data_IF_485035417906
#
_entry.id   IF_485035417906
#
_cell.length_a   1.000
_cell.length_b   1.000
_cell.length_c   1.000
_cell.angle_alpha   90.00
_cell.angle_beta   90.00
_cell.angle_gamma   90.00
#
_symmetry.space_group_name_H-M   'P 1'
#
loop_
_entity.id
_entity.type
_entity.pdbx_description
1 polymer ?
#
# COMPACT_ATOMS: atom_id res chain seq x y z
N UNK A 1 -10.68 -4.75 -19.46
CA UNK A 1 -10.70 -3.40 -19.06
C UNK A 1 -9.59 -3.64 -17.68
N UNK A 2 -8.96 -2.70 -17.10
CA UNK A 2 -8.38 -2.14 -16.18
C UNK A 2 -9.15 -1.98 -15.13
N UNK A 3 -8.91 -3.24 -13.75
CA UNK A 3 -9.73 -2.73 -12.37
C UNK A 3 -10.04 -1.81 -12.03
N UNK A 4 -11.45 -1.18 -11.93
CA UNK A 4 -12.10 -0.08 -10.88
C UNK A 4 -12.54 -0.63 -9.81
N UNK A 5 -12.19 -0.33 -8.32
CA UNK A 5 -12.07 -0.66 -7.11
C UNK A 5 -13.33 0.05 -6.52
N UNK A 6 -14.09 1.21 -7.27
CA UNK A 6 -15.08 1.93 -6.97
C UNK A 6 -16.51 1.13 -7.06
N UNK A 7 -17.09 1.02 -6.31
CA UNK A 7 -18.46 0.21 -6.62
C UNK A 7 -19.55 1.29 -7.17
N UNK A 8 -19.20 1.23 -8.89
CA UNK A 8 -20.31 1.80 -9.80
C UNK A 8 -20.62 0.39 -10.77
N UNK A 9 -22.03 0.68 -11.79
CA UNK A 9 -22.44 -0.37 -12.85
C UNK A 9 -21.08 -0.60 -13.55
N UNK A 10 -20.83 -1.51 -14.55
CA UNK A 10 -20.48 -2.09 -15.48
C UNK A 10 -19.81 -1.04 -16.65
N UNK A 11 -21.21 -0.17 -16.73
CA UNK A 11 -21.66 0.86 -17.74
C UNK A 11 -20.39 2.15 -17.24
N UNK A 12 -20.29 2.13 -16.10
CA UNK A 12 -19.49 3.41 -15.75
C UNK A 12 -18.05 2.93 -15.68
N UNK A 13 -17.52 1.48 -15.17
CA UNK A 13 -16.86 1.00 -15.57
C UNK A 13 -15.74 1.46 -16.86
N UNK A 14 -16.55 0.75 -17.82
CA UNK A 14 -16.57 1.20 -19.15
C UNK A 14 -16.03 2.58 -19.88
N UNK A 15 -16.89 3.59 -19.09
CA UNK A 15 -16.24 5.34 -19.68
C UNK A 15 -14.97 5.43 -18.89
N UNK A 16 -14.69 5.21 -17.65
CA UNK A 16 -13.59 5.21 -17.13
C UNK A 16 -12.05 4.46 -17.49
N UNK A 17 -12.61 3.41 -17.88
CA UNK A 17 -11.33 3.06 -18.95
C UNK A 17 -11.18 3.34 -20.05
N UNK A 18 -12.27 3.59 -20.88
CA UNK A 18 -12.24 5.02 -22.28
C UNK A 18 -11.28 5.44 -22.15
N UNK A 19 -11.58 6.23 -21.16
CA UNK A 19 -11.12 7.95 -20.47
C UNK A 19 -9.79 7.25 -20.21
N UNK A 20 -9.77 6.64 -19.60
CA UNK A 20 -7.81 6.00 -19.23
C UNK A 20 -7.65 5.74 -20.91
N UNK A 21 -8.00 5.17 -21.43
CA UNK A 21 -7.46 4.77 -23.09
C UNK A 21 -7.10 6.12 -23.64
N UNK A 22 -8.26 7.28 -23.50
CA UNK A 22 -7.46 8.52 -24.07
C UNK A 22 -6.39 8.78 -23.70
N UNK A 23 -6.02 8.88 -22.31
CA UNK A 23 -4.84 8.67 -21.54
C UNK A 23 -3.55 8.40 -21.91
N UNK A 24 -3.84 7.38 -22.47
CA UNK A 24 -2.56 6.06 -23.63
C UNK A 24 -2.43 6.35 -24.30
N UNK A 25 -3.35 6.79 -25.41
CA UNK A 25 -3.29 7.17 -26.43
C UNK A 25 -2.69 8.91 -26.90
N UNK A 26 -3.27 9.55 -26.02
CA UNK A 26 -2.07 10.85 -25.95
C UNK A 26 -0.60 10.72 -25.31
N UNK A 27 -0.43 9.37 -24.96
CA UNK A 27 0.73 9.21 -24.44
C UNK A 27 1.57 8.80 -25.52
N UNK A 28 1.41 7.74 -26.29
CA UNK A 28 1.79 6.80 -27.14
C UNK A 28 1.61 8.13 -28.40
N UNK A 29 0.81 8.87 -28.56
CA UNK A 29 1.29 9.99 -29.74
C UNK A 29 2.25 10.89 -29.54
N UNK A 30 2.31 11.21 -28.27
CA UNK A 30 3.95 12.44 -27.89
C UNK A 30 4.94 11.65 -28.04
N UNK A 31 4.97 10.41 -27.84
CA UNK A 31 5.93 9.37 -28.00
C UNK A 31 6.39 8.88 -29.48
N UNK A 32 5.74 8.76 -30.00
CA UNK A 32 5.79 8.96 -31.73
C UNK A 32 6.43 9.89 -32.09
N UNK A 33 6.06 11.18 -32.02
CA UNK A 33 5.93 12.61 -32.09
C UNK A 33 7.12 12.78 -32.09
N UNK A 34 8.11 12.39 -30.49
CA UNK A 34 9.13 13.30 -29.85
C UNK A 34 9.93 11.97 -29.78
N UNK A 35 10.45 11.11 -28.99
CA UNK A 35 11.22 10.44 -28.32
C UNK A 35 10.89 9.46 -27.21
N UNK A 36 9.99 8.18 -27.19
CA UNK A 36 10.11 7.19 -26.33
C UNK A 36 11.14 7.76 -24.89
N UNK A 37 12.20 7.83 -24.98
CA UNK A 37 13.44 7.71 -23.99
C UNK A 37 12.94 9.38 -23.16
N UNK A 38 12.30 10.09 -24.04
CA UNK A 38 12.71 11.70 -23.97
C UNK A 38 11.20 11.52 -22.87
N UNK A 39 10.32 11.33 -23.85
CA UNK A 39 8.84 11.22 -22.88
C UNK A 39 8.79 10.59 -21.77
N UNK A 40 9.20 9.31 -21.85
CA UNK A 40 8.84 8.20 -20.79
C UNK A 40 9.95 8.33 -19.43
N UNK A 41 10.38 9.45 -19.30
CA UNK A 41 11.73 10.30 -18.53
C UNK A 41 10.84 10.44 -17.30
N UNK A 42 9.51 10.83 -17.95
CA UNK A 42 8.53 11.60 -16.88
C UNK A 42 7.45 10.03 -16.05
N UNK A 43 7.51 8.81 -16.52
CA UNK A 43 6.81 7.73 -16.58
C UNK A 43 7.63 7.39 -15.32
N UNK A 44 9.32 6.68 -16.03
CA UNK A 44 9.65 5.77 -14.77
C UNK A 44 11.19 6.43 -14.60
N UNK A 45 11.38 5.54 -13.53
CA UNK A 45 13.31 6.58 -13.09
C UNK A 45 14.12 6.32 -13.99
N UNK A 46 15.29 6.78 -14.08
CA UNK A 46 15.98 6.32 -15.27
C UNK A 46 17.02 5.15 -15.37
N UNK A 47 17.00 4.68 -14.23
CA UNK A 47 17.61 3.27 -14.19
C UNK A 47 16.68 2.45 -14.60
N UNK A 48 15.64 2.52 -14.79
CA UNK A 48 14.60 1.59 -15.50
C UNK A 48 14.84 1.78 -16.62
N UNK A 49 14.54 2.81 -17.34
CA UNK A 49 14.70 3.56 -18.71
C UNK A 49 15.83 2.69 -19.37
N UNK A 50 17.18 3.03 -18.94
CA UNK A 50 18.83 2.86 -19.36
C UNK A 50 18.01 1.14 -19.59
N UNK A 51 17.61 0.49 -19.11
CA UNK A 51 17.87 -1.12 -18.96
C UNK A 51 16.74 -1.82 -19.55
N UNK A 52 15.41 -1.00 -19.44
CA UNK A 52 14.08 -1.58 -19.75
C UNK A 52 13.73 -0.80 -20.85
N UNK A 53 13.89 0.11 -21.43
CA UNK A 53 12.59 0.55 -22.66
C UNK A 53 12.06 0.27 -23.23
N UNK A 54 12.58 -1.11 -23.93
CA UNK A 54 11.43 -1.61 -24.66
C UNK A 54 10.25 -2.39 -23.91
N UNK A 55 10.13 -2.84 -22.48
CA UNK A 55 9.72 -3.48 -21.38
C UNK A 55 8.78 -1.89 -21.48
N UNK A 56 9.64 -0.94 -20.96
CA UNK A 56 8.29 0.28 -20.58
C UNK A 56 7.78 0.65 -22.02
N UNK A 57 8.05 1.06 -22.90
CA UNK A 57 7.09 1.05 -23.94
C UNK A 57 6.48 -0.39 -24.76
N UNK A 58 6.73 -1.06 -24.18
CA UNK A 58 5.54 -2.92 -23.74
C UNK A 58 4.42 -2.66 -23.13
N UNK A 59 4.66 -2.02 -21.89
CA UNK A 59 4.02 -1.85 -20.99
C UNK A 59 2.49 -0.86 -21.18
N UNK A 60 3.26 -0.02 -21.91
CA UNK A 60 2.58 1.01 -22.53
C UNK A 60 1.30 0.68 -23.04
N UNK A 61 1.83 -0.10 -24.39
CA UNK A 61 0.70 -0.81 -25.50
C UNK A 61 -0.21 -1.31 -24.78
N UNK A 62 0.45 -2.58 -23.95
CA UNK A 62 -0.51 -3.30 -23.04
C UNK A 62 -1.26 -2.96 -22.44
N UNK A 63 -1.13 -1.49 -21.56
CA UNK A 63 -2.17 -1.45 -20.89
C UNK A 63 -3.05 -0.45 -21.74
N UNK A 64 -3.02 0.47 -22.75
CA UNK A 64 -4.15 0.84 -23.94
C UNK A 64 -4.67 -0.22 -24.04
N UNK A 65 -4.07 -1.56 -24.32
CA UNK A 65 -5.39 -2.62 -24.82
C UNK A 65 -5.73 -3.02 -23.77
N UNK A 66 -5.19 -2.80 -22.69
CA UNK A 66 -6.65 -3.72 -21.78
C UNK A 66 -7.42 -2.25 -21.71
N UNK A 67 -7.46 -1.16 -21.77
CA UNK A 67 -8.31 0.27 -22.03
C UNK A 67 -9.22 -0.56 -22.99
N UNK A 68 -9.02 -1.20 -24.23
CA UNK A 68 -9.84 -1.50 -25.14
C UNK A 68 -10.83 -2.74 -25.02
N UNK A 69 -9.99 -3.64 -24.24
CA UNK A 69 -10.93 -5.02 -24.27
C UNK A 69 -11.80 -4.90 -23.06
N UNK A 70 -12.26 -6.11 -23.20
CA UNK A 70 -13.64 -6.52 -22.29
C UNK A 70 -13.27 -7.77 -21.04
N UNK A 71 -12.17 -7.76 -21.16
CA UNK A 71 -11.99 -8.90 -20.00
C UNK A 71 -12.03 -8.28 -18.39
N UNK A 72 -12.30 -8.71 -17.24
CA UNK A 72 -12.24 -7.72 -16.33
C UNK A 72 -10.86 -8.56 -15.50
N UNK A 73 -10.04 -7.58 -15.00
CA UNK A 73 -8.96 -7.67 -14.05
C UNK A 73 -9.54 -7.31 -12.42
N UNK A 74 -8.39 -8.48 -11.81
CA UNK A 74 -9.12 -8.55 -10.16
C UNK A 74 -7.47 -7.46 -9.82
N UNK A 75 -6.29 -7.26 -10.09
CA UNK A 75 -5.34 -6.61 -9.91
C UNK A 75 -4.17 -6.28 -10.96
N UNK A 76 -3.61 -5.80 -11.24
CA UNK A 76 -2.45 -5.42 -12.05
C UNK A 76 -1.40 -6.07 -11.19
N UNK A 77 -0.03 -5.75 -12.22
CA UNK A 77 1.42 -6.13 -11.59
C UNK A 77 1.69 -4.94 -11.17
N UNK A 78 2.49 -4.96 -10.17
CA UNK A 78 3.43 -3.56 -10.01
C UNK A 78 4.02 -2.74 -10.92
N UNK A 79 4.07 -3.37 -11.58
CA UNK A 79 4.95 -2.59 -13.22
C UNK A 79 3.88 -1.86 -13.91
N UNK A 80 2.53 -2.68 -14.02
CA UNK A 80 1.72 -1.89 -14.74
C UNK A 80 0.91 -1.14 -13.69
N UNK A 81 1.17 -0.63 -12.47
CA UNK A 81 0.13 -0.32 -11.61
C UNK A 81 1.11 1.17 -11.90
N UNK A 82 2.62 0.99 -11.33
CA UNK A 82 3.39 2.25 -11.55
C UNK A 82 3.45 3.00 -12.91
N UNK A 83 2.74 2.17 -13.95
CA UNK A 83 2.73 2.93 -15.43
C UNK A 83 1.75 3.52 -15.60
N UNK A 84 0.57 2.55 -14.99
CA UNK A 84 -0.47 3.46 -14.70
C UNK A 84 -0.67 4.30 -13.82
N UNK A 85 -0.60 4.74 -12.76
CA UNK A 85 0.13 5.76 -11.95
C UNK A 85 0.42 6.74 -12.96
N UNK A 86 1.86 7.25 -13.00
CA UNK A 86 1.89 8.05 -13.50
C UNK A 86 1.68 8.45 -14.83
N UNK A 87 1.36 7.99 -15.47
CA UNK A 87 0.66 7.91 -16.84
C UNK A 87 -0.52 9.15 -16.43
N UNK A 88 -1.25 8.33 -15.72
CA UNK A 88 -2.76 9.75 -14.96
C UNK A 88 -2.06 11.02 -14.84
N UNK A 89 -0.52 10.88 -13.71
CA UNK A 89 -0.36 11.85 -13.08
C UNK A 89 0.44 12.84 -14.31
N UNK A 90 1.34 12.39 -15.13
CA UNK A 90 1.30 13.14 -16.56
C UNK A 90 0.69 13.54 -17.14
N UNK A 91 -0.75 12.95 -17.64
CA UNK A 91 -2.06 13.32 -18.09
C UNK A 91 -2.49 14.38 -17.85
N UNK A 92 -2.03 14.74 -16.14
CA UNK A 92 -2.71 15.81 -15.40
C UNK A 92 -1.44 16.79 -15.37
N UNK A 93 -0.82 16.76 -15.66
CA UNK A 93 0.13 17.80 -16.03
C UNK A 93 0.26 18.51 -17.33
N UNK A 94 -0.18 17.99 -18.41
CA UNK A 94 -0.26 18.19 -20.03
C UNK A 94 -1.14 18.82 -20.47
N UNK A 95 -2.42 18.70 -19.80
CA UNK A 95 -3.72 18.47 -19.99
C UNK A 95 -4.78 19.65 -19.31
N UNK A 96 -5.34 20.30 -19.45
CA UNK A 96 -6.32 21.10 -19.24
C UNK A 96 -7.82 20.48 -19.20
N UNK A 97 -8.00 19.45 -18.48
CA UNK A 97 -8.75 18.82 -17.56
C UNK A 97 -10.44 18.02 -18.51
N UNK A 98 -10.27 18.84 -19.70
CA UNK A 98 -11.65 19.01 -20.47
C UNK A 98 -12.16 17.47 -21.75
N UNK A 99 -11.23 17.22 -22.22
CA UNK A 99 -11.35 16.09 -22.71
C UNK A 99 -11.92 15.13 -22.91
N UNK A 100 -12.27 14.06 -21.61
CA UNK A 100 -12.40 13.20 -21.36
C UNK A 100 -14.39 13.03 -21.43
N UNK A 101 -14.60 11.74 -21.44
CA UNK A 101 -15.81 11.59 -21.16
C UNK A 101 -16.92 11.27 -20.14
N UNK A 102 -17.89 12.63 -20.13
CA UNK A 102 -18.75 12.18 -18.64
C UNK A 102 -19.46 11.03 -18.53
N UNK A 103 -19.43 10.60 -17.22
CA UNK A 103 -19.90 9.47 -16.29
C UNK A 103 -21.10 9.86 -16.35
N UNK A 104 -22.52 9.51 -17.13
CA UNK A 104 -23.83 9.58 -16.15
C UNK A 104 -23.93 9.54 -15.10
N UNK A 105 -24.24 10.71 -14.36
CA UNK A 105 -25.14 11.09 -12.94
C UNK A 105 -25.90 9.75 -12.39
N UNK A 106 -26.65 8.57 -13.56
CA UNK A 106 -27.58 7.52 -12.93
C UNK A 106 -26.86 6.87 -12.34
N UNK A 107 -25.36 6.71 -12.81
CA UNK A 107 -24.27 5.24 -12.78
C UNK A 107 -23.15 5.91 -11.12
N UNK A 108 -23.81 7.26 -10.39
CA UNK A 108 -22.41 7.82 -9.63
C UNK A 108 -23.49 7.79 -7.92
N UNK A 109 -24.48 7.47 -8.48
CA UNK A 109 -25.19 7.15 -7.03
C UNK A 109 -24.79 5.52 -6.01
N UNK A 110 -24.29 5.91 -5.18
CA UNK A 110 -23.89 4.73 -4.31
C UNK A 110 -25.26 3.85 -3.99
N UNK A 111 -24.90 2.64 -3.20
CA UNK A 111 -25.56 1.97 -2.72
C UNK A 111 -26.49 2.58 -1.32
N UNK A 112 -26.43 3.54 -0.87
CA UNK A 112 -26.69 4.33 0.40
C UNK A 112 -27.50 5.35 -0.29
N UNK A 113 -27.54 5.91 -1.25
CA UNK A 113 -27.91 6.95 -1.89
C UNK A 113 -27.16 8.48 -2.07
N UNK A 114 -25.96 8.70 -1.95
CA UNK A 114 -24.89 9.10 -1.91
C UNK A 114 -24.73 9.42 -3.14
N UNK A 115 -24.43 10.98 -3.65
CA UNK A 115 -24.46 11.01 -5.35
C UNK A 115 -22.90 11.75 -5.28
N UNK A 116 -21.97 10.71 -6.07
CA UNK A 116 -20.69 11.12 -6.51
C UNK A 116 -20.37 11.22 -7.61
N UNK A 117 -21.31 11.88 -8.44
CA UNK A 117 -21.40 12.61 -9.50
C UNK A 117 -20.06 13.47 -9.56
N UNK A 118 -19.38 14.23 -9.02
CA UNK A 118 -18.40 15.01 -9.18
C UNK A 118 -17.11 14.56 -8.70
N UNK A 119 -17.68 13.30 -7.48
CA UNK A 119 -16.35 12.77 -7.59
C UNK A 119 -15.47 11.53 -8.56
N UNK A 120 -16.59 11.18 -9.24
CA UNK A 120 -16.18 10.23 -10.20
C UNK A 120 -15.67 10.70 -11.32
N UNK A 121 -16.37 12.26 -12.21
CA UNK A 121 -15.84 12.72 -12.82
C UNK A 121 -15.01 13.84 -12.52
N UNK A 122 -14.23 14.19 -11.81
CA UNK A 122 -12.72 14.29 -11.26
C UNK A 122 -12.25 13.32 -11.53
N UNK A 123 -11.06 13.37 -12.58
CA UNK A 123 -9.65 13.12 -12.86
C UNK A 123 -8.82 12.59 -12.23
N UNK A 124 -8.40 13.94 -11.03
CA UNK A 124 -7.83 13.81 -10.32
C UNK A 124 -8.17 12.50 -9.08
N UNK A 125 -9.32 11.83 -9.02
CA UNK A 125 -9.73 10.95 -8.27
C UNK A 125 -9.56 9.83 -8.42
N UNK A 126 -8.91 9.48 -10.14
CA UNK A 126 -9.25 8.31 -10.65
C UNK A 126 -7.57 7.51 -10.17
N UNK A 127 -6.72 8.26 -9.48
CA UNK A 127 -5.73 7.67 -8.51
C UNK A 127 -6.41 6.67 -7.38
N UNK A 128 -7.55 7.39 -6.51
CA UNK A 128 -8.09 6.84 -5.49
C UNK A 128 -9.02 5.34 -5.86
N UNK A 129 -9.37 5.27 -7.06
CA UNK A 129 -10.05 4.29 -7.29
C UNK A 129 -9.25 3.16 -8.56
N UNK A 130 -8.73 3.32 -8.79
CA UNK A 130 -8.10 2.59 -10.09
C UNK A 130 -6.88 1.77 -9.25
N UNK A 131 -6.60 1.79 -7.99
CA UNK A 131 -5.76 1.37 -7.37
C UNK A 131 -6.51 0.31 -6.09
N UNK A 132 -5.80 -0.53 -5.57
CA UNK A 132 -6.10 -1.19 -4.45
C UNK A 132 -4.88 -0.62 -3.12
N UNK A 133 -3.91 -0.25 -3.05
CA UNK A 133 -2.94 -0.32 -2.20
C UNK A 133 -1.80 0.53 -3.18
N UNK A 134 -1.21 1.63 -2.85
CA UNK A 134 -0.06 2.43 -3.06
C UNK A 134 1.33 2.12 -3.05
N UNK A 135 1.42 0.84 -2.54
CA UNK A 135 2.63 -0.04 -2.33
C UNK A 135 4.10 -0.02 -3.12
N UNK A 136 3.83 -0.03 -4.67
CA UNK A 136 4.59 0.42 -5.81
C UNK A 136 5.21 1.92 -5.61
N UNK A 137 4.84 2.52 -4.84
CA UNK A 137 5.12 4.14 -4.63
C UNK A 137 6.29 3.97 -3.68
N UNK A 138 6.16 2.92 -2.84
CA UNK A 138 7.52 3.09 -1.17
C UNK A 138 8.01 2.35 -0.86
N UNK A 139 8.76 1.79 -2.36
CA UNK A 139 9.28 0.54 -2.69
C UNK A 139 10.88 1.03 -1.37
N UNK A 140 11.37 1.98 -1.46
CA UNK A 140 12.69 1.95 -0.89
C UNK A 140 12.38 2.10 0.93
N UNK A 141 11.14 1.97 1.41
CA UNK A 141 10.62 2.60 2.52
C UNK A 141 10.36 0.37 3.17
N UNK A 142 9.35 -0.04 2.06
CA UNK A 142 9.41 -1.55 1.81
C UNK A 142 10.43 -2.68 2.16
N UNK A 143 11.36 -2.33 1.01
CA UNK A 143 12.79 -2.59 1.11
C UNK A 143 13.79 -2.48 2.33
N UNK A 144 13.72 -1.15 2.75
CA UNK A 144 14.20 -1.15 4.03
C UNK A 144 13.56 -1.85 5.44
N UNK A 145 12.53 -2.24 5.07
CA UNK A 145 11.34 -3.60 6.42
C UNK A 145 12.42 -4.48 5.89
N UNK A 146 12.14 -4.81 4.42
CA UNK A 146 12.38 -6.55 4.48
C UNK A 146 13.97 -6.53 4.87
N UNK A 147 14.82 -5.71 4.69
CA UNK A 147 16.28 -5.52 5.29
C UNK A 147 16.25 -5.68 6.68
N UNK A 148 15.88 -5.07 7.34
CA UNK A 148 15.79 -4.99 9.20
C UNK A 148 14.89 -5.85 10.34
N UNK A 149 13.69 -6.45 9.05
CA UNK A 149 12.89 -7.09 9.79
C UNK A 149 11.52 -7.89 8.79
N UNK A 150 12.36 -9.01 8.05
CA UNK A 150 11.64 -9.32 6.67
C UNK A 150 10.44 -9.82 7.23
N UNK A 151 10.62 -10.83 8.79
CA UNK A 151 8.56 -11.04 8.95
C UNK A 151 7.71 -10.56 9.10
N UNK A 152 7.95 -9.13 9.73
CA UNK A 152 6.99 -7.98 9.85
C UNK A 152 6.68 -7.88 8.37
N UNK A 153 7.23 -7.91 7.26
CA UNK A 153 6.97 -7.45 6.40
C UNK A 153 6.13 -8.67 5.11
N UNK A 154 6.53 -9.70 5.49
CA UNK A 154 5.93 -10.92 4.82
C UNK A 154 4.82 -11.57 5.51
N UNK A 155 4.81 -11.79 7.08
CA UNK A 155 4.18 -12.33 7.91
C UNK A 155 2.58 -11.31 8.48
N UNK A 156 3.14 -10.23 8.36
CA UNK A 156 2.16 -9.11 9.56
C UNK A 156 2.07 -8.02 8.09
N UNK A 157 2.88 -7.36 7.58
CA UNK A 157 2.34 -6.46 6.47
C UNK A 157 1.69 -7.52 4.68
N UNK A 158 2.24 -8.61 5.06
CA UNK A 158 1.64 -9.57 3.87
C UNK A 158 2.26 -9.09 2.11
N UNK A 159 3.24 -8.48 2.51
CA UNK A 159 3.76 -7.81 1.38
C UNK A 159 4.92 -8.62 0.83
N UNK A 160 4.57 -9.21 -0.19
CA UNK A 160 5.61 -10.20 -1.43
C UNK A 160 6.62 -8.89 -1.77
N UNK A 161 7.94 -8.83 -1.59
CA UNK A 161 9.30 -8.22 -2.09
C UNK A 161 9.20 -8.51 -3.85
N UNK A 162 9.04 -9.71 -4.09
CA UNK A 162 9.12 -10.37 -5.09
C UNK A 162 7.91 -9.58 -5.89
N UNK A 163 6.86 -9.51 -6.10
CA UNK A 163 6.36 -8.55 -6.41
C UNK A 163 7.10 -7.29 -7.33
N UNK A 164 7.53 -6.81 -6.70
CA UNK A 164 8.25 -5.24 -7.10
C UNK A 164 9.56 -5.34 -7.52
N UNK A 165 10.58 -6.21 -7.67
CA UNK A 165 11.49 -6.09 -8.08
C UNK A 165 12.07 -5.69 -9.37
N UNK A 166 10.51 -6.09 -10.25
CA UNK A 166 10.83 -5.05 -11.18
C UNK A 166 11.08 -3.73 -11.47
N UNK A 167 10.33 -2.89 -10.51
CA UNK A 167 10.73 -1.90 -9.95
C UNK A 167 12.50 -0.89 -9.37
N UNK A 168 12.74 -2.24 -9.12
CA UNK A 168 14.26 -1.84 -8.30
C UNK A 168 15.54 -1.34 -9.15
N UNK A 169 16.14 -0.67 -8.31
CA UNK A 169 17.26 -0.96 -9.38
C UNK A 169 18.24 -2.41 -9.23
N UNK A 170 19.12 -2.70 -10.06
CA UNK A 170 19.96 -4.23 -10.07
C UNK A 170 20.77 -4.63 -9.01
N UNK A 171 21.27 -3.11 -8.42
CA UNK A 171 22.14 -3.58 -7.33
C UNK A 171 20.82 -3.78 -5.74
N UNK A 172 20.02 -3.63 -6.05
CA UNK A 172 18.90 -3.93 -4.94
C UNK A 172 18.54 -5.23 -5.33
N UNK A 173 18.24 -5.51 -6.23
CA UNK A 173 17.94 -7.16 -6.75
C UNK A 173 19.02 -8.00 -6.27
N UNK A 174 19.96 -7.70 -6.52
CA UNK A 174 21.16 -7.97 -6.22
C UNK A 174 21.23 -8.71 -4.82
N UNK A 175 21.10 -7.95 -4.19
CA UNK A 175 21.10 -7.70 -2.43
C UNK A 175 20.41 -8.44 -2.13
N UNK A 176 18.79 -8.82 -2.60
CA UNK A 176 17.98 -9.46 -2.17
C UNK A 176 17.72 -10.61 -2.28
N UNK A 177 18.56 -11.03 -3.53
CA UNK A 177 18.34 -12.44 -3.85
C UNK A 177 19.61 -12.72 -2.78
N UNK A 178 20.20 -11.92 -2.65
CA UNK A 178 21.55 -12.84 -1.85
C UNK A 178 21.39 -12.85 -0.15
N UNK A 179 20.38 -12.17 0.22
CA UNK A 179 19.84 -12.56 1.69
C UNK A 179 18.64 -13.07 1.68
N UNK A 180 18.00 -13.17 0.82
CA UNK A 180 16.74 -14.94 0.30
C UNK A 180 17.50 -16.02 0.34
N UNK A 181 19.01 -16.29 -0.22
CA UNK A 181 19.46 -17.54 -0.03
C UNK A 181 20.20 -17.93 1.19
N UNK A 182 20.25 -16.56 1.90
CA UNK A 182 21.02 -16.38 3.26
C UNK A 182 20.09 -16.91 4.11
N UNK A 183 18.90 -16.36 4.29
CA UNK A 183 17.69 -17.32 4.80
C UNK A 183 17.31 -18.53 4.66
N UNK A 184 17.38 -19.01 3.58
CA UNK A 184 17.05 -20.50 3.05
C UNK A 184 18.07 -21.08 3.69
N UNK A 185 19.23 -20.68 3.49
CA UNK A 185 20.26 -21.75 3.65
C UNK A 185 20.46 -22.11 5.40
N UNK A 186 19.84 -20.86 6.06
CA UNK A 186 19.97 -20.62 7.83
C UNK A 186 18.55 -21.44 8.08
N UNK A 187 17.27 -21.35 7.19
CA UNK A 187 16.05 -22.77 8.01
C UNK A 187 16.52 -23.97 7.52
N UNK A 188 16.73 -24.41 6.67
CA UNK A 188 17.31 -25.86 6.67
C UNK A 188 17.90 -26.27 7.85
N UNK A 189 18.95 -25.95 8.37
CA UNK A 189 19.29 -25.99 9.90
C UNK A 189 18.78 -26.25 10.93
N UNK A 190 17.64 -25.58 10.62
CA UNK A 190 16.58 -25.34 11.60
C UNK A 190 15.53 -26.28 12.62
N UNK A 191 15.50 -27.59 11.46
CA UNK A 191 13.98 -27.87 11.27
C UNK A 191 13.41 -29.05 12.40
N UNK A 192 13.69 -28.49 13.41
CA UNK A 192 12.97 -28.93 14.90
C UNK A 192 12.21 -27.83 15.40
N UNK A 193 12.31 -26.52 15.39
CA UNK A 193 11.36 -25.62 15.84
C UNK A 193 10.20 -25.31 15.54
N UNK A 194 9.10 -25.46 16.53
CA UNK A 194 7.91 -24.93 15.89
C UNK A 194 7.64 -23.30 16.65
N UNK A 195 7.04 -22.80 15.33
CA UNK A 195 6.43 -21.40 16.16
C UNK A 195 4.75 -21.27 15.37
N UNK A 196 4.21 -21.19 16.37
CA UNK A 196 2.74 -20.60 16.73
C UNK A 196 2.28 -19.48 17.43
N UNK A 197 2.00 -18.63 16.43
CA UNK A 197 0.98 -17.40 16.94
C UNK A 197 -0.31 -17.22 16.94
N UNK A 198 -0.65 -17.18 18.22
CA UNK A 198 -2.14 -16.88 18.34
C UNK A 198 -2.58 -15.74 19.33
N UNK A 199 -3.27 -14.84 18.83
CA UNK A 199 -3.92 -14.01 19.75
C UNK A 199 -3.00 -13.18 21.09
N UNK A 200 -1.93 -12.80 20.42
CA UNK A 200 -0.78 -11.41 20.86
C UNK A 200 0.73 -12.02 21.28
N UNK A 201 0.42 -13.50 21.70
CA UNK A 201 1.54 -14.62 22.38
C UNK A 201 2.38 -15.06 20.75
N UNK A 202 3.74 -15.11 21.34
CA UNK A 202 4.37 -15.65 20.77
C UNK A 202 4.80 -17.47 21.75
N UNK A 203 4.87 -18.68 21.20
CA UNK A 203 4.76 -19.69 21.65
C UNK A 203 5.80 -20.70 20.57
N UNK A 204 7.13 -20.74 21.61
CA UNK A 204 8.52 -21.23 20.68
C UNK A 204 8.38 -22.48 21.00
N UNK A 205 8.70 -23.86 20.52
CA UNK A 205 8.84 -24.69 21.18
C UNK A 205 10.18 -25.58 20.17
N UNK A 206 10.92 -26.16 21.05
CA UNK A 206 11.70 -27.46 20.35
C UNK A 206 11.98 -28.55 20.39
N UNK A 207 12.12 -29.56 19.35
CA UNK A 207 11.46 -30.82 19.72
C UNK A 207 10.23 -30.99 20.65
N UNK A 208 10.25 -32.41 20.76
CA UNK A 208 8.46 -32.86 21.53
C UNK A 208 8.35 -31.77 22.85
N UNK A 209 8.82 -30.80 23.00
CA UNK A 209 8.37 -29.57 24.13
C UNK A 209 6.84 -29.23 23.88
N UNK A 210 6.32 -29.49 24.90
CA UNK A 210 5.16 -29.01 24.67
C UNK A 210 4.51 -27.99 25.54
N UNK A 211 4.20 -26.72 24.95
CA UNK A 211 3.58 -25.36 25.77
C UNK A 211 2.31 -25.52 26.03
N UNK A 212 1.63 -24.83 27.11
CA UNK A 212 0.07 -24.69 26.74
C UNK A 212 0.18 -23.34 27.88
N UNK A 213 -0.93 -23.32 26.68
CA UNK A 213 -1.23 -20.65 27.13
C UNK A 213 -2.37 -20.97 26.98
N UNK A 214 -2.83 -20.18 28.06
CA UNK A 214 -4.59 -19.88 28.43
C UNK A 214 -4.55 -18.32 28.02
N UNK A 215 -5.36 -17.93 27.08
CA UNK A 215 -5.64 -16.99 26.85
C UNK A 215 -7.34 -16.23 27.25
N UNK A 216 -7.67 -14.97 27.82
CA UNK A 216 -8.20 -14.33 28.73
C UNK A 216 -8.68 -12.40 27.87
N UNK A 217 -9.62 -13.41 26.94
CA UNK A 217 -10.12 -12.18 26.32
C UNK A 217 -11.51 -11.27 26.34
N UNK A 218 -10.86 -9.97 26.82
CA UNK A 218 -12.43 -9.12 27.63
C UNK A 218 -12.23 -8.16 27.20
N UNK A 219 -12.49 -7.96 26.03
CA UNK A 219 -12.25 -6.81 24.90
C UNK A 219 -13.40 -5.50 25.28
N UNK A 220 -13.22 -3.93 25.47
CA UNK A 220 -13.92 -3.29 25.66
C UNK A 220 -13.47 -1.95 25.57
N UNK A 221 -14.47 -1.02 25.33
CA UNK A 221 -13.79 0.39 24.70
C UNK A 221 -12.50 1.22 25.76
N UNK A 222 -12.98 0.52 26.87
CA UNK A 222 -12.02 1.48 27.91
C UNK A 222 -10.36 1.09 27.72
N UNK A 223 -10.13 0.02 26.98
CA UNK A 223 -8.98 0.07 26.69
C UNK A 223 -8.12 0.40 25.89
N UNK A 224 -8.72 0.75 25.01
CA UNK A 224 -7.86 2.01 23.74
C UNK A 224 -7.83 3.35 24.04
N UNK A 225 -8.86 4.21 25.51
CA UNK A 225 -8.49 4.91 25.43
C UNK A 225 -7.43 4.99 26.87
N UNK A 226 -7.49 4.20 27.06
CA UNK A 226 -6.51 3.37 28.21
C UNK A 226 -4.87 3.55 27.58
N UNK A 227 -4.90 2.87 26.68
CA UNK A 227 -3.68 2.95 25.64
C UNK A 227 -3.33 4.19 25.48
N UNK A 228 -4.32 5.13 24.69
CA UNK A 228 -4.12 6.42 24.36
C UNK A 228 -3.47 7.61 25.90
N UNK A 229 -3.96 7.26 26.71
CA UNK A 229 -3.53 8.10 27.93
C UNK A 229 -2.06 7.42 28.53
N UNK A 230 -1.99 6.67 28.34
CA UNK A 230 -1.07 5.82 29.10
C UNK A 230 0.40 6.41 27.55
N UNK A 231 0.36 6.20 26.60
CA UNK A 231 0.61 7.00 25.38
C UNK A 231 1.17 8.64 25.77
N UNK A 232 0.29 8.88 26.02
CA UNK A 232 0.15 10.62 25.83
C UNK A 232 0.99 11.09 27.11
N UNK A 233 0.86 10.17 28.19
CA UNK A 233 1.86 10.56 29.50
C UNK A 233 3.32 10.22 28.76
N UNK A 234 3.75 8.70 28.43
CA UNK A 234 5.03 8.63 28.21
C UNK A 234 6.36 9.79 27.11
N UNK A 235 4.81 11.05 26.56
CA UNK A 235 5.49 11.96 25.04
C UNK A 235 5.94 12.25 26.07
N UNK A 236 6.34 12.93 26.67
CA UNK A 236 6.84 14.16 27.86
C UNK A 236 7.99 14.18 27.30
N UNK A 237 8.62 13.24 27.28
CA UNK A 237 10.70 12.31 27.52
C UNK A 237 11.35 12.55 26.21
N UNK A 238 10.19 13.09 25.28
CA UNK A 238 10.88 12.59 23.71
C UNK A 238 10.94 14.82 23.04
N UNK A 239 11.33 14.74 22.03
CA UNK A 239 11.56 16.32 21.60
C UNK A 239 10.07 16.35 21.32
N UNK A 240 9.86 18.01 21.26
CA UNK A 240 8.29 18.37 20.93
C UNK A 240 8.04 17.57 19.14
N UNK A 241 8.93 17.90 18.13
CA UNK A 241 8.44 17.03 16.97
C UNK A 241 8.06 15.69 17.20
N UNK A 242 9.06 14.85 17.51
CA UNK A 242 8.55 13.47 17.70
C UNK A 242 7.40 13.28 18.69
N UNK A 243 7.22 13.94 19.77
CA UNK A 243 5.89 13.93 20.35
C UNK A 243 4.57 14.31 19.96
N UNK A 244 4.97 15.08 18.76
CA UNK A 244 3.67 15.97 17.63
C UNK A 244 3.35 14.66 16.57
N UNK A 245 4.37 14.48 16.18
CA UNK A 245 4.28 12.94 14.88
C UNK A 245 3.51 12.11 15.59
N UNK A 246 4.17 11.45 16.88
CA UNK A 246 3.34 10.17 17.52
C UNK A 246 1.37 10.63 17.59
N UNK A 247 1.69 11.70 17.95
CA UNK A 247 0.06 11.96 18.65
C UNK A 247 -0.56 11.91 17.17
N UNK A 248 -0.26 12.96 16.68
CA UNK A 248 -1.07 12.90 15.38
C UNK A 248 -1.33 11.54 14.67
N UNK A 249 -0.37 10.51 14.58
CA UNK A 249 -0.78 9.09 14.24
C UNK A 249 -1.79 8.59 15.04
N UNK A 250 -1.63 8.53 16.64
CA UNK A 250 -2.35 8.48 17.57
C UNK A 250 -3.77 8.83 17.51
N UNK A 251 -4.16 9.91 17.22
CA UNK A 251 -5.09 10.84 17.01
C UNK A 251 -6.19 10.40 15.61
N UNK A 252 -5.36 9.73 14.51
CA UNK A 252 -5.93 9.76 13.17
C UNK A 252 -6.63 8.48 13.27
N UNK A 253 -5.61 7.67 13.96
CA UNK A 253 -6.24 6.12 14.37
C UNK A 253 -7.95 6.02 15.11
N UNK A 254 -7.47 6.83 16.18
CA UNK A 254 -8.75 7.17 17.10
C UNK A 254 -9.82 7.47 16.70
N UNK A 255 -9.88 8.54 15.22
CA UNK A 255 -11.23 8.96 14.28
C UNK A 255 -11.72 8.22 13.61
N UNK A 256 -10.28 7.43 12.76
CA UNK A 256 -10.81 6.53 12.06
C UNK A 256 -11.84 5.57 13.02
N UNK A 257 -11.33 5.02 13.67
CA UNK A 257 -11.87 3.98 14.71
C UNK A 257 -12.90 4.68 15.90
N UNK A 258 -13.26 5.70 15.40
CA UNK A 258 -14.92 6.20 16.25
C UNK A 258 -15.61 6.44 15.31
N UNK A 259 -15.80 6.31 13.96
CA UNK A 259 -16.57 6.28 12.70
C UNK A 259 -17.10 4.82 12.49
N UNK A 260 -18.81 4.88 12.12
CA UNK A 260 -19.63 3.22 12.31
C UNK A 260 -19.46 2.78 11.30
N UNK A 261 -18.22 2.94 10.60
CA UNK A 261 -17.48 1.88 9.12
C UNK A 261 -16.03 2.67 9.56
N UNK A 262 -14.71 2.22 9.79
CA UNK A 262 -13.39 2.22 9.71
C UNK A 262 -13.37 2.04 8.80
N UNK A 263 -12.53 2.37 7.48
CA UNK A 263 -11.74 2.11 6.83
C UNK A 263 -10.39 1.23 7.36
N UNK A 264 -10.50 -0.15 6.70
CA UNK A 264 -9.34 -0.71 7.28
C UNK A 264 -7.81 -0.48 6.45
N UNK A 265 -7.97 0.24 5.29
CA UNK A 265 -7.30 0.56 4.21
C UNK A 265 -6.42 1.78 5.17
N UNK A 266 -7.26 2.85 5.85
CA UNK A 266 -6.41 4.03 6.82
C UNK A 266 -6.17 3.43 8.30
N UNK A 267 -6.66 2.58 8.43
CA UNK A 267 -6.51 1.51 9.54
C UNK A 267 -4.97 1.14 9.24
N UNK A 268 -4.81 0.40 8.47
CA UNK A 268 -3.42 -0.24 7.77
C UNK A 268 -2.27 0.85 7.65
N UNK A 269 -2.59 2.50 7.44
CA UNK A 269 -1.75 3.91 7.01
C UNK A 269 -1.80 3.75 8.21
N UNK A 270 -2.50 3.89 8.87
CA UNK A 270 -2.12 4.11 10.82
C UNK A 270 -0.79 3.15 11.02
N UNK A 271 -0.63 1.65 11.16
CA UNK A 271 -0.04 0.99 11.04
C UNK A 271 1.55 1.18 10.65
N UNK A 272 1.49 1.54 9.67
CA UNK A 272 2.43 1.94 8.11
C UNK A 272 3.03 2.86 9.14
N UNK A 273 2.47 3.72 9.26
CA UNK A 273 2.85 4.94 10.23
C UNK A 273 3.27 4.94 11.69
N UNK A 274 3.10 4.43 12.80
CA UNK A 274 3.68 3.69 13.78
C UNK A 274 4.97 2.90 13.62
N UNK A 275 5.33 2.30 12.50
CA UNK A 275 6.63 1.72 12.39
C UNK A 275 7.88 2.31 12.62
N UNK A 276 7.69 3.53 11.86
CA UNK A 276 8.93 4.27 12.31
C UNK A 276 8.98 5.14 13.97
N UNK A 277 7.67 4.95 14.18
CA UNK A 277 7.83 5.62 15.55
C UNK A 277 8.38 4.83 16.37
N UNK A 278 7.96 3.27 16.12
CA UNK A 278 8.62 2.31 17.51
C UNK A 278 10.12 2.67 17.38
N UNK A 279 11.08 3.14 16.25
CA UNK A 279 12.26 3.18 16.46
C UNK A 279 12.66 4.62 17.77
N UNK A 280 12.29 5.74 17.51
CA UNK A 280 12.23 7.19 18.04
C UNK A 280 11.68 6.39 19.46
N UNK A 281 11.01 5.32 20.06
CA UNK A 281 10.50 5.12 21.48
C UNK A 281 11.06 4.18 21.70
N UNK A 282 11.97 3.74 21.09
CA UNK A 282 13.49 2.75 21.26
C UNK A 282 14.02 3.04 22.71
N UNK A 283 14.09 4.56 22.91
CA UNK A 283 15.02 4.92 24.11
C UNK A 283 14.05 5.26 25.02
N UNK A 284 13.00 5.23 24.87
CA UNK A 284 11.85 4.80 26.03
C UNK A 284 10.88 3.50 26.41
N UNK A 285 11.47 2.38 26.71
CA UNK A 285 10.74 1.02 26.92
C UNK A 285 9.09 1.25 27.08
N UNK A 286 8.57 1.98 28.41
CA UNK A 286 7.15 1.91 28.86
C UNK A 286 6.49 2.77 27.16
N UNK A 287 6.88 3.39 26.53
CA UNK A 287 6.57 3.88 25.30
C UNK A 287 6.66 3.25 24.04
N UNK A 288 7.75 2.32 24.09
CA UNK A 288 7.65 1.23 22.99
C UNK A 288 6.79 0.19 23.46
N UNK A 289 6.48 -0.25 24.72
CA UNK A 289 5.22 -1.17 24.82
C UNK A 289 4.00 -0.35 25.10
N UNK A 290 3.76 0.68 24.97
CA UNK A 290 2.23 1.00 24.66
C UNK A 290 1.94 1.50 23.08
N UNK A 291 2.85 2.08 22.63
CA UNK A 291 2.67 1.80 20.92
C UNK A 291 2.48 0.52 20.39
N UNK A 292 3.26 -0.28 21.13
CA UNK A 292 3.20 -2.07 20.45
C UNK A 292 1.61 -2.26 20.59
N UNK A 293 1.05 -2.08 22.04
CA UNK A 293 -0.10 -2.38 22.41
C UNK A 293 -1.19 -1.54 21.42
N UNK A 294 -1.51 -0.40 21.08
CA UNK A 294 -1.60 0.61 20.48
C UNK A 294 -1.75 -0.17 18.78
N UNK A 295 -0.60 -0.67 18.13
CA UNK A 295 -0.85 -1.13 17.11
C UNK A 295 -1.81 -2.69 17.15
N UNK A 296 -1.01 -3.36 17.99
CA UNK A 296 -2.08 -4.61 18.20
C UNK A 296 -3.72 -4.42 18.45
N UNK A 297 -3.97 -3.44 18.81
CA UNK A 297 -5.58 -2.97 19.16
C UNK A 297 -6.35 -2.61 17.55
N UNK A 298 -5.29 -1.76 16.94
CA UNK A 298 -6.06 -1.64 15.71
C UNK A 298 -5.84 -2.52 14.69
N UNK A 299 -4.61 -3.80 15.04
CA UNK A 299 -4.80 -4.87 14.02
C UNK A 299 -6.01 -5.90 14.65
N UNK A 300 -6.53 -5.89 15.55
CA UNK A 300 -7.65 -6.85 16.14
C UNK A 300 -9.17 -6.22 15.59
N UNK A 301 -8.88 -4.52 15.15
CA UNK A 301 -10.38 -4.20 14.26
C UNK A 301 -10.56 -4.26 12.85
N UNK A 302 -9.28 -4.77 12.53
CA UNK A 302 -9.10 -5.19 10.65
C UNK A 302 -9.29 -6.21 10.64
N UNK A 303 -9.75 -7.52 11.09
CA UNK A 303 -9.69 -8.67 10.84
C UNK A 303 -11.25 -9.03 10.23
#
# INVERSE_FOLDING_TARGET
MLPVYLEVPREAKKIINKNVGYMFELLKCTCEGLSYAEVLDSIYPSYILDIKLEKCVQTIKELYNMTQDNYEREALAPFYEWTLFHTISWWLDVTDENDLDEIPRKYCTDRSGEDRYDYINNIKNYIEFLFRDWDFLDLEIIYSIYKNNPELLESFLYIDVENYLELMPNDIVKEYQAMKERRKSSMDGRSNMTFNITGGQINIAKDNGNVNAIQNNGIGNNELDAIIGEIKNDLSELKKEDAEEIMDIVDMAREELAKTQPKVSRLRNCITLIAPMMTIANGIPTLSSNLQKFQEFIMNCIK
#
